data_IF_168473054486
#
_entry.id   IF_168473054486
#
_cell.length_a   1.000
_cell.length_b   1.000
_cell.length_c   1.000
_cell.angle_alpha   90.00
_cell.angle_beta   90.00
_cell.angle_gamma   90.00
#
_symmetry.space_group_name_H-M   'P 1'
#
loop_
_entity.id
_entity.type
_entity.pdbx_description
1 polymer ?
#
# COMPACT_ATOMS: atom_id res chain seq x y z
N UNK A 1 -7.85 5.79 -7.80
CA UNK A 1 -9.22 5.46 -6.48
C UNK A 1 -10.23 6.06 -6.93
N UNK A 2 -10.65 7.37 -8.34
CA UNK A 2 -11.80 7.60 -8.35
C UNK A 2 -12.26 5.96 -9.57
N UNK A 3 -11.78 5.96 -10.39
CA UNK A 3 -12.37 4.36 -11.04
C UNK A 3 -12.97 3.71 -9.96
N UNK A 4 -12.63 3.29 -8.84
CA UNK A 4 -13.32 2.52 -8.14
C UNK A 4 -14.31 3.11 -7.07
N UNK A 5 -14.89 4.39 -7.39
CA UNK A 5 -15.96 4.74 -6.47
C UNK A 5 -17.03 4.86 -7.82
N UNK A 6 -16.88 4.59 -8.98
CA UNK A 6 -18.07 4.37 -9.94
C UNK A 6 -18.07 3.12 -10.37
N UNK A 7 -17.12 2.45 -10.34
CA UNK A 7 -17.03 0.56 -10.73
C UNK A 7 -16.91 -0.59 -9.54
N UNK A 8 -17.07 0.08 -8.51
CA UNK A 8 -17.90 -0.72 -7.16
C UNK A 8 -18.68 -0.72 -6.69
N UNK A 9 -19.18 -1.90 -5.94
CA UNK A 9 -20.73 -1.69 -4.85
C UNK A 9 -19.99 -0.91 -3.65
N UNK A 10 -20.18 0.22 -3.24
CA UNK A 10 -19.63 0.79 -2.23
C UNK A 10 -20.34 0.61 -1.02
N UNK A 11 -21.62 -0.04 -0.78
CA UNK A 11 -21.98 -1.15 0.06
C UNK A 11 -21.59 -1.98 0.62
N UNK A 12 -20.55 -2.98 -0.47
CA UNK A 12 -20.01 -3.93 -0.28
C UNK A 12 -18.28 -3.57 0.47
N UNK A 13 -17.79 -2.45 -0.47
CA UNK A 13 -16.47 -1.62 -0.77
C UNK A 13 -16.61 -0.82 0.52
N UNK A 14 -15.39 -0.07 1.02
CA UNK A 14 -14.47 0.85 1.73
C UNK A 14 -13.65 1.31 0.82
N UNK A 15 -13.50 2.36 0.04
CA UNK A 15 -12.31 2.87 -0.78
C UNK A 15 -11.57 3.95 0.61
N UNK A 16 -10.31 3.86 0.75
CA UNK A 16 -9.10 4.27 1.95
C UNK A 16 -7.84 4.98 0.52
N UNK A 17 -7.99 5.84 1.63
CA UNK A 17 -6.92 6.32 0.39
C UNK A 17 -5.77 6.94 1.89
N UNK A 18 -4.80 6.47 2.02
CA UNK A 18 -3.60 6.56 3.29
C UNK A 18 -2.67 7.54 2.41
N UNK A 19 -2.10 8.59 3.34
CA UNK A 19 -1.44 9.58 3.27
C UNK A 19 -0.25 9.50 3.81
N UNK A 20 1.03 10.07 3.40
CA UNK A 20 2.63 9.45 4.04
C UNK A 20 2.19 10.99 5.17
N UNK A 21 2.25 10.35 6.76
CA UNK A 21 2.59 11.49 7.42
C UNK A 21 3.54 12.79 7.62
N UNK A 22 4.98 11.97 6.85
CA UNK A 22 5.59 12.70 6.88
C UNK A 22 5.81 14.14 5.30
N UNK A 23 5.33 13.37 4.97
CA UNK A 23 4.66 14.38 3.23
C UNK A 23 3.70 15.49 3.94
N UNK A 24 2.50 14.55 4.47
CA UNK A 24 1.26 15.49 4.90
C UNK A 24 1.82 16.19 6.52
N UNK A 25 2.85 16.52 7.23
CA UNK A 25 2.69 17.25 8.17
C UNK A 25 3.95 18.16 7.83
N UNK A 26 4.58 17.92 6.87
CA UNK A 26 5.66 19.36 6.41
C UNK A 26 5.16 20.02 5.03
N UNK A 27 4.06 19.72 4.27
CA UNK A 27 3.45 20.51 3.42
C UNK A 27 2.10 20.91 3.83
N UNK A 28 2.22 22.59 3.78
CA UNK A 28 0.83 23.60 4.08
C UNK A 28 0.21 22.64 2.77
N UNK A 29 -0.73 22.39 2.63
CA UNK A 29 -1.76 21.39 1.90
C UNK A 29 -1.51 22.46 0.78
N UNK A 30 -1.03 22.64 -0.22
CA UNK A 30 -1.93 23.19 -1.45
C UNK A 30 -2.95 22.63 -2.12
N UNK A 31 -3.62 24.36 -2.44
CA UNK A 31 -5.14 23.66 -2.72
C UNK A 31 -5.85 23.00 -3.32
N UNK A 32 -5.04 22.44 -4.44
CA UNK A 32 -5.32 21.45 -5.91
C UNK A 32 -5.29 20.44 -4.69
N UNK A 33 -4.32 19.51 -3.76
CA UNK A 33 -4.63 18.27 -3.57
C UNK A 33 -5.52 18.25 -2.04
N UNK A 34 -5.96 19.73 -1.77
CA UNK A 34 -7.23 19.25 -0.51
C UNK A 34 -8.56 19.40 -1.55
N UNK A 35 -8.70 20.28 -2.69
CA UNK A 35 -10.24 19.62 -3.49
C UNK A 35 -9.96 18.45 -3.84
N UNK A 36 -9.08 17.80 -4.08
CA UNK A 36 -9.05 16.66 -4.76
C UNK A 36 -9.22 15.49 -3.23
N UNK A 37 -8.92 15.60 -2.48
CA UNK A 37 -9.14 14.82 -0.76
C UNK A 37 -10.59 15.05 -0.54
N UNK A 38 -11.07 16.32 -0.59
CA UNK A 38 -12.47 16.74 -0.29
C UNK A 38 -13.23 15.74 -1.25
N UNK A 39 -13.04 16.05 -2.38
CA UNK A 39 -13.42 15.32 -3.93
C UNK A 39 -14.54 13.96 -3.36
N UNK A 40 -12.65 12.81 -3.12
CA UNK A 40 -12.65 11.37 -2.36
C UNK A 40 -13.55 11.73 -1.90
N UNK A 41 -13.49 12.46 -0.46
CA UNK A 41 -14.40 11.97 1.21
C UNK A 41 -15.59 12.23 0.99
N UNK A 42 -16.11 13.37 -0.18
CA UNK A 42 -17.29 13.49 -0.88
C UNK A 42 -18.22 12.10 -1.20
N UNK A 43 -17.40 11.53 -1.91
CA UNK A 43 -17.66 10.48 -2.35
C UNK A 43 -17.79 9.15 -2.03
N UNK A 44 -17.73 9.19 -0.56
CA UNK A 44 -17.50 7.98 0.24
C UNK A 44 -16.13 7.48 0.18
N UNK A 45 -14.81 7.73 -0.02
CA UNK A 45 -13.91 7.25 -0.18
C UNK A 45 -13.49 8.04 1.66
N UNK A 46 -12.71 7.19 2.59
CA UNK A 46 -12.39 7.49 3.99
C UNK A 46 -10.90 7.96 2.94
N UNK A 47 -10.38 9.03 4.08
CA UNK A 47 -8.75 9.60 3.94
C UNK A 47 -8.37 9.51 4.93
N UNK A 48 -6.99 8.86 5.24
CA UNK A 48 -5.86 8.47 6.73
C UNK A 48 -4.67 9.41 6.27
N UNK A 49 -4.52 9.45 7.61
CA UNK A 49 -2.85 9.66 7.77
C UNK A 49 -2.14 8.31 8.41
N UNK A 50 -1.14 7.58 8.01
CA UNK A 50 -0.33 6.37 7.96
C UNK A 50 0.47 7.11 9.09
N UNK A 51 0.41 6.99 10.50
CA UNK A 51 1.33 7.41 11.61
C UNK A 51 1.78 5.67 11.77
N UNK A 52 2.99 5.58 11.47
CA UNK A 52 3.92 4.57 11.61
C UNK A 52 3.91 3.69 12.91
N UNK A 53 4.46 4.68 13.40
CA UNK A 53 4.46 4.44 14.92
C UNK A 53 3.25 3.43 15.31
N UNK A 54 2.17 3.93 15.07
CA UNK A 54 0.77 3.47 15.30
C UNK A 54 0.21 2.08 14.72
N UNK A 55 0.91 2.27 13.57
CA UNK A 55 0.30 1.51 12.44
C UNK A 55 1.05 0.15 11.93
N UNK A 56 2.67 0.31 12.40
CA UNK A 56 3.45 -1.15 12.24
C UNK A 56 3.43 -1.81 13.74
N UNK A 57 2.99 -1.42 14.77
CA UNK A 57 2.97 -1.88 15.78
C UNK A 57 1.63 -3.23 15.75
N UNK A 58 2.41 -4.26 16.67
CA UNK A 58 1.71 -5.66 16.38
C UNK A 58 1.86 -6.20 15.06
N UNK A 59 2.64 -5.77 14.41
CA UNK A 59 3.21 -6.29 13.28
C UNK A 59 4.72 -7.06 12.84
N UNK A 60 4.78 -7.59 12.27
CA UNK A 60 6.56 -8.29 12.23
C UNK A 60 7.47 -7.25 11.83
N UNK A 61 6.97 -6.06 11.23
CA UNK A 61 7.77 -5.07 11.26
C UNK A 61 8.15 -3.67 12.62
N UNK A 62 7.00 -4.70 13.72
CA UNK A 62 7.38 -3.60 15.16
C UNK A 62 8.46 -4.07 15.82
N UNK A 63 8.71 -2.88 15.75
CA UNK A 63 10.84 -2.71 16.43
C UNK A 63 11.89 -2.59 14.96
N UNK A 64 11.16 -3.04 14.02
CA UNK A 64 12.11 -3.49 12.83
C UNK A 64 11.77 -2.07 12.06
N UNK A 65 10.66 -1.39 12.07
CA UNK A 65 10.17 -0.21 11.09
C UNK A 65 11.53 1.00 11.16
N UNK A 66 11.87 1.70 12.14
CA UNK A 66 12.78 2.63 11.91
C UNK A 66 14.03 2.00 11.42
N UNK A 67 14.64 1.26 11.62
CA UNK A 67 15.89 0.33 10.79
C UNK A 67 15.52 0.13 9.56
N UNK A 68 14.27 0.12 9.00
CA UNK A 68 14.24 0.48 7.87
C UNK A 68 13.57 1.73 7.17
N UNK A 69 12.83 2.44 7.72
CA UNK A 69 12.49 3.62 7.29
C UNK A 69 13.19 4.82 7.40
N UNK A 70 14.50 4.52 8.74
CA UNK A 70 15.34 6.07 8.92
C UNK A 70 16.55 6.00 7.68
N UNK A 71 17.04 5.04 6.92
CA UNK A 71 17.37 5.34 5.54
C UNK A 71 16.60 5.93 4.63
N UNK A 72 15.73 5.57 4.44
CA UNK A 72 14.58 6.03 3.63
C UNK A 72 14.04 7.75 3.79
N UNK A 73 13.99 7.98 5.17
CA UNK A 73 13.96 9.42 5.97
C UNK A 73 15.08 10.68 4.81
N UNK A 74 14.34 11.60 4.82
CA UNK A 74 15.07 12.37 3.91
C UNK A 74 15.45 12.41 2.63
N UNK A 75 15.64 11.30 1.65
CA UNK A 75 15.30 11.60 0.18
C UNK A 75 14.19 10.77 -0.59
N UNK A 76 13.68 12.03 -1.11
CA UNK A 76 12.18 12.50 -1.64
C UNK A 76 12.69 12.01 -3.39
N UNK A 77 13.77 11.09 -3.16
CA UNK A 77 13.76 10.58 -4.99
C UNK A 77 13.68 8.96 -4.85
N UNK A 78 13.07 9.11 -5.72
CA UNK A 78 13.00 7.40 -6.33
C UNK A 78 14.68 6.57 -6.03
N UNK A 79 14.48 5.65 -5.91
CA UNK A 79 13.61 4.68 -5.53
C UNK A 79 13.06 4.24 -4.12
N UNK A 80 13.69 5.49 -3.21
CA UNK A 80 13.22 5.25 -1.84
C UNK A 80 11.69 4.99 -1.45
N UNK A 81 11.01 6.35 -2.28
CA UNK A 81 9.45 6.29 -1.67
C UNK A 81 8.54 4.98 -2.44
N UNK A 82 9.09 4.38 -3.13
CA UNK A 82 8.58 3.40 -4.12
C UNK A 82 8.74 2.12 -2.60
N UNK A 83 9.80 2.08 -2.37
CA UNK A 83 10.32 0.84 -1.26
C UNK A 83 9.27 0.94 0.01
N UNK A 84 8.99 2.41 0.48
CA UNK A 84 7.99 2.87 1.35
C UNK A 84 6.94 1.86 1.40
N UNK A 85 6.16 2.39 -0.07
CA UNK A 85 5.00 2.34 -0.29
C UNK A 85 4.82 0.44 -0.21
N UNK A 86 5.46 -0.10 -0.65
CA UNK A 86 5.97 -1.66 -1.06
C UNK A 86 5.79 -1.99 0.18
N UNK A 87 6.37 -1.46 1.74
CA UNK A 87 6.58 -2.25 2.84
C UNK A 87 5.12 -2.10 3.58
N UNK A 88 4.70 -0.61 2.99
CA UNK A 88 3.16 0.19 3.99
C UNK A 88 1.91 -0.77 3.61
N UNK A 89 1.93 -1.02 2.18
CA UNK A 89 0.95 -2.13 1.76
C UNK A 89 0.66 -3.69 2.73
N UNK A 90 1.84 -4.07 2.95
CA UNK A 90 1.61 -5.03 3.77
C UNK A 90 1.48 -4.95 4.99
N UNK A 91 1.63 -4.01 5.57
CA UNK A 91 1.58 -3.58 7.15
C UNK A 91 0.18 -3.75 7.30
N UNK A 92 -0.43 -2.64 5.95
CA UNK A 92 -2.09 -2.46 5.81
C UNK A 92 -2.67 -3.78 5.71
N UNK A 93 -2.19 -4.47 4.71
CA UNK A 93 -2.62 -6.18 4.50
C UNK A 93 -3.07 -6.80 5.36
N UNK A 94 -1.55 -6.80 6.52
CA UNK A 94 -1.54 -7.76 7.61
C UNK A 94 -2.80 -6.95 8.50
N UNK A 95 -3.06 -5.78 9.08
CA UNK A 95 -3.64 -5.71 9.79
C UNK A 95 -5.36 -5.64 10.00
N UNK A 96 -5.63 -5.23 8.18
CA UNK A 96 -7.05 -5.19 7.78
C UNK A 96 -7.38 -5.86 6.87
N UNK A 97 -6.42 -6.82 5.90
CA UNK A 97 -6.89 -7.53 4.94
C UNK A 97 -7.37 -6.49 3.41
N UNK A 98 -8.16 -7.18 3.02
CA UNK A 98 -8.65 -6.53 1.67
C UNK A 98 -7.99 -6.57 0.33
N UNK A 99 -8.15 -5.14 -0.10
CA UNK A 99 -7.18 -5.04 -1.55
C UNK A 99 -6.62 -3.48 -1.26
N UNK A 100 -5.00 -4.05 -1.71
CA UNK A 100 -4.64 -2.75 -2.19
C UNK A 100 -3.90 -2.90 -3.34
N UNK A 101 -4.39 -1.34 -4.33
CA UNK A 101 -3.99 -1.12 -5.10
C UNK A 101 -3.04 0.53 -5.48
N UNK A 102 -2.24 0.58 -6.86
CA UNK A 102 -1.64 1.74 -6.24
C UNK A 102 -2.60 2.60 -6.81
N UNK A 103 -1.82 4.10 -6.87
CA UNK A 103 -2.97 5.35 -7.12
C UNK A 103 -3.06 5.22 -8.54
N UNK A 104 -2.21 5.10 -9.33
CA UNK A 104 -2.47 5.33 -11.17
C UNK A 104 -3.18 3.47 -11.61
N UNK A 105 -3.49 3.14 -10.88
CA UNK A 105 -4.49 1.61 -11.40
C UNK A 105 -5.90 2.44 -11.69
N UNK A 106 -6.33 2.26 -12.60
CA UNK A 106 -7.66 2.24 -13.28
C UNK A 106 -8.26 1.04 -13.32
N UNK A 107 -9.68 1.14 -12.10
CA UNK A 107 -10.16 -0.43 -12.34
C UNK A 107 -12.05 -0.20 -13.55
N UNK A 108 -11.59 -1.17 -14.56
CA UNK A 108 -12.66 -1.05 -15.48
C UNK A 108 -13.93 -1.58 -15.13
N UNK A 109 -13.81 -2.82 -14.42
CA UNK A 109 -15.07 -3.48 -13.70
C UNK A 109 -15.11 -3.64 -11.92
N UNK A 110 -16.14 -4.15 -11.78
CA UNK A 110 -16.34 -4.94 -10.40
C UNK A 110 -15.74 -5.44 -10.23
N UNK A 111 -14.76 -5.51 -8.80
CA UNK A 111 -13.81 -6.47 -8.17
C UNK A 111 -14.37 -7.44 -7.42
N UNK A 112 -15.96 -7.72 -7.35
CA UNK A 112 -16.58 -8.55 -6.12
C UNK A 112 -16.22 -9.89 -6.14
N UNK A 113 -16.06 -10.47 -7.86
CA UNK A 113 -15.91 -11.92 -8.16
C UNK A 113 -14.55 -12.01 -7.85
N UNK A 114 -13.71 -11.72 -7.20
CA UNK A 114 -12.13 -11.56 -7.03
C UNK A 114 -12.14 -11.89 -5.61
N UNK A 115 -12.93 -10.85 -5.01
CA UNK A 115 -12.79 -10.43 -3.20
C UNK A 115 -12.92 -12.18 -2.49
N UNK A 116 -13.09 -13.16 -2.92
CA UNK A 116 -13.67 -14.39 -2.31
C UNK A 116 -11.75 -15.43 -2.49
N UNK A 117 -10.91 -14.85 -3.08
CA UNK A 117 -9.55 -15.34 -3.11
C UNK A 117 -8.87 -14.27 -2.79
N UNK A 118 -7.77 -14.85 -2.16
CA UNK A 118 -6.48 -14.38 -2.37
C UNK A 118 -5.31 -14.04 -3.51
N UNK A 119 -4.45 -12.92 -4.06
CA UNK A 119 -3.83 -12.99 -4.90
C UNK A 119 -3.62 -11.32 -5.46
N UNK A 120 -2.16 -11.78 -6.01
CA UNK A 120 -1.34 -10.75 -6.22
C UNK A 120 -1.18 -10.25 -7.70
N UNK A 121 -1.10 -8.90 -8.28
CA UNK A 121 -0.77 -8.72 -9.63
C UNK A 121 0.24 -8.49 -10.13
N UNK A 122 1.52 -8.74 -10.00
CA UNK A 122 2.93 -8.79 -10.75
C UNK A 122 2.86 -7.09 -11.22
N UNK A 123 3.29 -5.99 -10.79
CA UNK A 123 3.39 -4.97 -12.17
C UNK A 123 4.86 -5.30 -13.22
N UNK A 124 5.58 -5.96 -12.76
CA UNK A 124 6.85 -6.05 -13.69
C UNK A 124 7.41 -7.48 -13.60
N UNK A 125 7.91 -8.29 -14.58
CA UNK A 125 8.32 -9.20 -14.04
C UNK A 125 10.04 -8.97 -14.38
N UNK A 126 10.47 -8.00 -14.06
CA UNK A 126 12.08 -7.62 -14.42
C UNK A 126 12.16 -7.06 -12.58
N UNK A 127 13.44 -7.82 -12.23
CA UNK A 127 14.07 -6.64 -11.18
C UNK A 127 14.36 -5.20 -11.19
N UNK A 128 14.00 -4.38 -10.68
CA UNK A 128 14.52 -2.70 -10.06
C UNK A 128 16.05 -3.48 -11.25
N UNK A 129 16.56 -2.22 -11.23
CA UNK A 129 18.14 -2.09 -12.17
C UNK A 129 19.08 -2.85 -11.16
N UNK A 130 20.05 -3.79 -11.09
CA UNK A 130 20.58 -4.43 -9.90
C UNK A 130 20.36 -5.18 -8.69
N UNK A 131 18.48 -5.63 -8.66
CA UNK A 131 18.42 -6.52 -7.50
C UNK A 131 18.40 -7.60 -8.71
N UNK A 132 18.32 -8.88 -7.36
CA UNK A 132 18.11 -10.35 -7.81
C UNK A 132 17.27 -10.56 -8.23
N UNK A 133 16.87 -11.59 -8.89
CA UNK A 133 16.16 -12.13 -9.96
C UNK A 133 14.83 -12.27 -8.96
N UNK A 134 14.89 -12.80 -7.58
CA UNK A 134 13.54 -13.30 -6.57
C UNK A 134 13.25 -11.72 -6.14
N UNK A 135 13.69 -10.49 -6.14
CA UNK A 135 12.90 -9.25 -6.18
C UNK A 135 12.01 -8.75 -6.80
N UNK A 136 11.16 -9.47 -7.38
CA UNK A 136 10.62 -9.61 -9.49
C UNK A 136 9.42 -9.29 -9.03
N UNK A 137 8.46 -8.48 -8.34
CA UNK A 137 7.36 -8.15 -7.74
C UNK A 137 6.67 -7.33 -7.36
N UNK A 138 7.04 -5.86 -7.74
CA UNK A 138 6.44 -5.16 -7.35
C UNK A 138 4.61 -5.33 -7.95
N UNK A 139 3.91 -5.75 -6.52
CA UNK A 139 2.55 -5.91 -6.60
C UNK A 139 1.77 -4.44 -7.14
N UNK A 140 1.67 -4.10 -8.67
CA UNK A 140 0.33 -3.08 -8.55
C UNK A 140 -0.84 -3.57 -7.84
N UNK A 141 -1.43 -4.28 -7.35
CA UNK A 141 -2.73 -4.65 -6.91
C UNK A 141 -2.35 -5.90 -5.97
N UNK A 142 -2.74 -6.05 -5.22
CA UNK A 142 -3.00 -7.25 -3.99
C UNK A 142 -4.17 -7.46 -3.65
N UNK A 143 -4.62 -9.18 -2.75
CA UNK A 143 -5.75 -9.04 -2.47
C UNK A 143 -4.81 -9.78 -0.90
N UNK A 144 -5.30 -9.76 0.10
CA UNK A 144 -5.05 -10.80 1.27
C UNK A 144 -6.00 -10.45 2.42
N UNK A 145 -6.12 -12.09 3.17
CA UNK A 145 -7.36 -11.97 3.99
C UNK A 145 -6.31 -11.52 5.60
N UNK A 146 -6.75 -10.88 6.38
CA UNK A 146 -6.44 -10.43 7.28
C UNK A 146 -5.85 -11.89 8.28
N UNK A 147 -4.74 -11.45 8.72
CA UNK A 147 -3.93 -12.85 9.47
C UNK A 147 -4.01 -14.27 8.43
N UNK A 148 -4.21 -14.14 7.32
CA UNK A 148 -3.82 -15.32 6.16
C UNK A 148 -1.98 -15.61 6.62
N UNK A 149 -2.33 -16.85 6.02
CA UNK A 149 -0.78 -17.28 5.97
C UNK A 149 0.05 -16.58 4.85
N UNK A 150 -0.34 -15.98 4.07
CA UNK A 150 -0.03 -15.24 2.85
C UNK A 150 0.40 -13.84 3.69
N UNK A 151 -0.66 -12.65 4.17
CA UNK A 151 -0.46 -11.94 4.56
C UNK A 151 0.90 -11.74 6.00
N UNK A 152 0.71 -12.60 6.75
CA UNK A 152 1.92 -13.07 7.92
C UNK A 152 2.99 -13.00 7.03
N UNK A 153 3.21 -13.96 5.66
CA UNK A 153 4.78 -14.00 5.49
C UNK A 153 4.88 -12.85 4.62
N UNK A 154 4.02 -12.14 3.92
CA UNK A 154 4.23 -11.06 3.10
C UNK A 154 4.66 -9.72 4.40
N UNK A 155 4.45 -9.72 5.59
CA UNK A 155 4.77 -8.80 6.44
C UNK A 155 6.06 -9.05 6.88
N UNK A 156 6.48 -10.38 7.37
CA UNK A 156 7.45 -11.17 8.02
C UNK A 156 8.57 -10.96 7.01
N UNK A 157 8.92 -11.19 5.89
CA UNK A 157 9.69 -10.96 4.47
C UNK A 157 9.63 -9.72 4.48
N UNK A 158 9.03 -8.34 4.71
CA UNK A 158 9.42 -6.78 4.56
C UNK A 158 9.96 -6.28 5.35
N UNK A 159 9.61 -7.30 6.88
CA UNK A 159 10.98 -6.76 7.91
C UNK A 159 12.19 -7.08 7.73
N UNK A 160 12.59 -8.76 7.50
CA UNK A 160 13.73 -9.61 7.27
C UNK A 160 14.40 -9.20 5.99
N UNK A 161 13.66 -8.93 5.05
CA UNK A 161 14.43 -8.56 3.65
C UNK A 161 14.82 -7.16 3.50
N UNK A 162 13.75 -6.35 4.05
CA UNK A 162 14.13 -5.16 4.16
C UNK A 162 14.17 -4.60 2.34
N UNK A 163 13.71 -5.49 1.65
CA UNK A 163 13.32 -5.19 0.50
C UNK A 163 12.02 -5.27 0.20
N UNK A 164 10.97 -4.37 -0.68
CA UNK A 164 9.85 -4.92 -1.62
C UNK A 164 10.38 -6.48 -2.47
N UNK A 165 9.21 -7.42 -2.30
CA UNK A 165 9.23 -8.56 -2.52
C UNK A 165 8.08 -8.69 -3.20
N UNK A 166 7.49 -9.89 -3.86
CA UNK A 166 6.09 -10.72 -4.70
C UNK A 166 5.86 -11.60 -4.17
N UNK A 167 4.50 -12.01 -4.40
CA UNK A 167 4.31 -13.50 -3.98
C UNK A 167 4.53 -14.54 -5.29
N UNK A 168 4.92 -15.47 -5.12
CA UNK A 168 5.28 -16.81 -5.73
C UNK A 168 4.10 -17.88 -5.69
#
# INVERSE_FOLDING_TARGET
IKAALVTQDMQRIQPMVWLDAHVYGSRHLTTPLSDELLFLQSNGAKVRVFDYAKEVKGTPLDGAWDDIYSPLRGHESWPTLATASDIVRYVLLFKYGGVWMDADVMLLRDLSPLLPFEWAYPWSARPPLGAPENHTLNGAMLRLFKGSAAATDMARRGAEERVPFGLW
#
